data_IF_073823556950
#
_entry.id   IF_073823556950
#
_cell.length_a   1.000
_cell.length_b   1.000
_cell.length_c   1.000
_cell.angle_alpha   90.00
_cell.angle_beta   90.00
_cell.angle_gamma   90.00
#
_symmetry.space_group_name_H-M   'P 1'
#
loop_
_entity.id
_entity.type
_entity.pdbx_description
1 polymer ?
#
# COMPACT_ATOMS: atom_id res chain seq x y z
N UNK A 1 7.72 6.08 -22.71
CA UNK A 1 7.77 4.45 -22.28
C UNK A 1 7.83 4.49 -20.79
N UNK A 2 8.61 5.16 -19.65
CA UNK A 2 9.24 5.40 -18.47
C UNK A 2 7.62 5.14 -17.81
N UNK A 3 6.72 6.24 -17.99
CA UNK A 3 5.34 6.17 -17.78
C UNK A 3 4.27 5.36 -17.69
N UNK A 4 4.48 4.43 -18.83
CA UNK A 4 3.35 3.36 -18.98
C UNK A 4 4.07 2.23 -18.16
N UNK A 5 5.32 1.71 -17.92
CA UNK A 5 5.68 0.50 -16.89
C UNK A 5 5.03 0.90 -15.40
N UNK A 6 5.25 2.34 -14.81
CA UNK A 6 5.23 2.28 -13.79
C UNK A 6 3.24 2.42 -13.38
N UNK A 7 2.56 2.74 -14.23
CA UNK A 7 1.16 2.58 -14.71
C UNK A 7 0.94 1.21 -14.51
N UNK A 8 1.74 0.21 -15.56
CA UNK A 8 1.15 -1.09 -15.67
C UNK A 8 1.43 -2.04 -14.41
N UNK A 9 2.76 -1.78 -13.82
CA UNK A 9 2.75 -2.03 -12.76
C UNK A 9 1.79 -1.57 -11.81
N UNK A 10 1.01 -0.92 -11.41
CA UNK A 10 -0.02 -0.73 -10.83
C UNK A 10 -1.22 -1.54 -11.06
N UNK A 11 -1.68 -0.98 -12.35
CA UNK A 11 -2.75 -1.59 -12.88
C UNK A 11 -2.56 -3.40 -12.31
N UNK A 12 -1.59 -3.66 -12.97
CA UNK A 12 -0.70 -5.39 -12.10
C UNK A 12 -1.34 -5.84 -10.68
N UNK A 13 -0.83 -4.88 -9.90
CA UNK A 13 -1.13 -4.82 -8.28
C UNK A 13 -2.14 -4.38 -8.25
N UNK A 14 -3.34 -3.99 -8.41
CA UNK A 14 -4.37 -3.68 -8.03
C UNK A 14 -5.71 -4.80 -8.64
N UNK A 15 -5.09 -5.90 -9.45
CA UNK A 15 -6.11 -6.71 -10.17
C UNK A 15 -5.41 -8.15 -9.15
N UNK A 16 -4.01 -8.08 -8.96
CA UNK A 16 -3.68 -8.87 -7.61
C UNK A 16 -3.73 -9.13 -6.35
N UNK A 17 -3.93 -8.02 -5.90
CA UNK A 17 -4.78 -7.73 -4.80
C UNK A 17 -5.88 -8.64 -4.13
N UNK A 18 -6.98 -8.68 -5.24
CA UNK A 18 -8.47 -9.42 -4.77
C UNK A 18 -7.82 -10.69 -4.78
N UNK A 19 -7.44 -11.06 -6.07
CA UNK A 19 -6.74 -12.59 -6.50
C UNK A 19 -5.99 -13.49 -4.79
N UNK A 20 -4.93 -12.56 -4.46
CA UNK A 20 -4.91 -13.26 -3.11
C UNK A 20 -5.87 -13.42 -1.90
N UNK A 21 -6.33 -12.01 -2.19
CA UNK A 21 -7.40 -11.96 -1.14
C UNK A 21 -8.66 -13.01 -0.73
N UNK A 22 -9.03 -13.42 -2.00
CA UNK A 22 -9.36 -15.31 -2.13
C UNK A 22 -9.43 -16.48 -1.11
N UNK A 23 -7.69 -16.53 -0.78
CA UNK A 23 -7.04 -17.01 0.15
C UNK A 23 -7.26 -16.97 1.47
N UNK A 24 -7.69 -15.70 1.68
CA UNK A 24 -8.25 -15.19 2.87
C UNK A 24 -9.97 -15.84 3.30
N UNK A 25 -10.16 -15.45 4.50
CA UNK A 25 -9.65 -15.76 5.76
C UNK A 25 -9.17 -17.20 5.83
N UNK A 26 -7.89 -18.02 6.40
CA UNK A 26 -7.21 -18.76 6.82
C UNK A 26 -7.38 -19.65 7.85
N UNK A 27 -8.44 -20.77 8.21
CA UNK A 27 -8.43 -21.32 9.08
C UNK A 27 -7.05 -22.18 9.85
N UNK A 28 -6.84 -21.67 11.03
CA UNK A 28 -5.50 -22.55 11.67
C UNK A 28 -6.33 -22.75 13.35
N UNK A 29 -6.27 -23.93 13.71
CA UNK A 29 -6.38 -24.51 14.61
C UNK A 29 -7.85 -23.88 15.30
N UNK A 30 -9.01 -24.11 14.43
CA UNK A 30 -10.33 -23.31 14.65
C UNK A 30 -10.55 -22.10 14.79
N UNK A 31 -9.76 -21.43 14.45
CA UNK A 31 -9.65 -19.71 14.59
C UNK A 31 -9.38 -19.42 13.10
N UNK A 32 -10.29 -18.27 12.68
CA UNK A 32 -9.79 -17.67 11.42
C UNK A 32 -8.90 -16.59 11.33
N UNK A 33 -7.66 -16.56 10.87
CA UNK A 33 -6.81 -15.50 10.01
C UNK A 33 -7.67 -15.03 8.76
N UNK A 34 -7.39 -13.43 9.37
CA UNK A 34 -7.50 -12.65 7.98
C UNK A 34 -6.11 -12.09 7.40
N UNK A 35 -5.71 -12.44 6.24
CA UNK A 35 -4.97 -11.78 5.46
C UNK A 35 -5.39 -10.71 4.46
N UNK A 36 -4.88 -9.73 4.52
CA UNK A 36 -5.30 -8.65 3.38
C UNK A 36 -3.88 -7.82 3.27
N UNK A 37 -3.99 -8.52 1.73
CA UNK A 37 -2.20 -8.11 0.83
C UNK A 37 -2.88 -6.72 0.43
N UNK A 38 -1.86 -5.87 0.47
CA UNK A 38 -1.73 -4.65 0.46
C UNK A 38 -0.47 -3.83 -0.56
N UNK A 39 -0.83 -4.68 -1.38
CA UNK A 39 0.68 -4.39 -2.48
C UNK A 39 0.58 -3.52 -3.75
N UNK A 40 -0.61 -2.87 -3.63
CA UNK A 40 -0.98 -1.51 -4.36
C UNK A 40 -0.76 -0.32 -3.46
N UNK A 41 -1.01 -0.25 -2.65
CA UNK A 41 -0.81 0.57 -1.28
C UNK A 41 1.00 0.82 -1.26
N UNK A 42 1.33 -0.36 -1.19
CA UNK A 42 2.84 -0.96 -0.74
C UNK A 42 3.82 0.15 -2.05
N UNK A 43 3.18 -0.15 -3.15
CA UNK A 43 4.34 0.28 -4.43
C UNK A 43 3.57 1.55 -4.48
N UNK A 44 2.46 2.45 -4.54
CA UNK A 44 2.44 3.45 -4.28
C UNK A 44 2.92 4.25 -3.38
N UNK A 45 3.17 4.02 -2.20
CA UNK A 45 4.63 4.43 -1.18
C UNK A 45 6.00 4.54 -1.66
N UNK A 46 6.34 3.07 -1.92
CA UNK A 46 7.71 3.16 -2.82
C UNK A 46 7.67 4.45 -4.46
N UNK A 47 6.51 4.65 -4.90
CA UNK A 47 6.67 6.29 -6.03
C UNK A 47 6.70 6.96 -5.64
N UNK A 48 6.14 7.56 -4.52
CA UNK A 48 6.07 8.82 -3.17
C UNK A 48 7.25 9.15 -2.51
N UNK A 49 8.38 8.21 -2.53
CA UNK A 49 9.99 7.72 -1.95
C UNK A 49 10.66 7.87 -2.77
N UNK A 50 10.44 7.16 -4.14
CA UNK A 50 11.67 6.98 -5.16
C UNK A 50 11.47 7.41 -6.33
N UNK A 51 10.46 7.88 -6.79
CA UNK A 51 10.17 8.38 -8.47
C UNK A 51 9.57 9.80 -8.20
N UNK A 52 8.15 10.56 -7.74
CA UNK A 52 7.54 11.27 -7.68
C UNK A 52 6.31 11.50 -6.91
N UNK A 53 6.56 12.19 -6.06
CA UNK A 53 5.58 12.61 -4.84
C UNK A 53 4.23 12.93 -5.17
N UNK A 54 4.10 14.05 -6.58
CA UNK A 54 2.44 14.07 -6.96
C UNK A 54 2.05 13.05 -7.68
N UNK A 55 2.60 12.24 -8.28
CA UNK A 55 2.00 11.21 -9.52
C UNK A 55 2.00 10.20 -8.48
N UNK A 56 2.63 10.02 -7.53
CA UNK A 56 2.18 8.87 -6.10
C UNK A 56 0.61 9.13 -5.81
N UNK A 57 0.89 10.71 -5.01
CA UNK A 57 -0.75 10.68 -4.89
C UNK A 57 -1.82 11.00 -5.29
N UNK A 58 -1.25 11.20 -7.38
CA UNK A 58 -2.74 11.48 -8.06
C UNK A 58 -2.87 9.79 -8.46
N UNK A 59 -1.91 8.75 -8.49
CA UNK A 59 -2.46 7.47 -8.54
C UNK A 59 -2.68 6.88 -7.38
N UNK A 60 -2.29 7.24 -6.39
CA UNK A 60 -3.17 6.57 -5.18
C UNK A 60 -5.03 7.11 -4.97
N UNK A 61 -5.10 8.43 -5.24
CA UNK A 61 -6.77 9.45 -5.55
C UNK A 61 -7.37 8.32 -6.70
N UNK A 62 -6.67 8.22 -8.06
CA UNK A 62 -7.47 7.05 -8.46
C UNK A 62 -7.62 5.30 -8.63
N UNK A 63 -6.25 5.45 -8.27
CA UNK A 63 -7.08 3.77 -7.89
C UNK A 63 -7.34 3.47 -6.86
N UNK A 64 -7.32 4.94 -5.43
CA UNK A 64 -8.18 4.76 -4.44
C UNK A 64 -9.57 4.75 -4.42
N UNK A 65 -10.02 5.51 -5.17
CA UNK A 65 -11.41 5.74 -6.27
C UNK A 65 -11.88 4.46 -7.12
N UNK A 66 -11.22 3.68 -7.54
CA UNK A 66 -10.90 2.44 -8.28
C UNK A 66 -11.30 1.64 -7.21
N UNK A 67 -10.67 1.37 -6.48
CA UNK A 67 -10.93 0.32 -4.83
C UNK A 67 -12.41 0.77 -4.62
N UNK A 68 -12.68 2.10 -3.82
CA UNK A 68 -14.20 2.76 -3.22
C UNK A 68 -15.10 1.72 -4.07
N UNK A 69 -14.95 2.18 -5.46
CA UNK A 69 -16.30 2.01 -6.81
C UNK A 69 -16.50 -0.17 -6.76
N UNK A 70 -15.08 -0.61 -6.84
CA UNK A 70 -14.99 -2.20 -7.05
C UNK A 70 -15.59 -2.80 -5.85
N UNK A 71 -14.74 -2.08 -4.82
CA UNK A 71 -14.90 -3.80 -3.57
C UNK A 71 -15.29 -3.30 -2.23
N UNK A 72 -15.62 -1.88 -2.32
CA UNK A 72 -16.01 -1.63 -1.10
C UNK A 72 -17.42 -0.91 -0.96
N UNK A 73 -17.89 -0.48 -1.78
CA UNK A 73 -19.43 0.63 -2.40
C UNK A 73 -19.00 1.67 -1.10
N UNK A 74 -18.25 1.94 -0.63
CA UNK A 74 -17.65 3.53 0.44
C UNK A 74 -17.20 4.34 -0.08
N UNK A 75 -17.83 5.29 -1.02
CA UNK A 75 -16.88 6.21 -1.60
C UNK A 75 -15.86 6.91 -0.98
N UNK A 76 -15.06 7.60 -1.06
CA UNK A 76 -14.01 8.57 -0.21
C UNK A 76 -13.35 7.85 0.81
N UNK A 77 -13.35 6.77 1.02
CA UNK A 77 -12.11 6.20 2.11
C UNK A 77 -11.34 5.39 1.60
N UNK A 78 -10.82 4.84 0.32
CA UNK A 78 -9.13 4.33 -0.19
C UNK A 78 -9.38 5.59 -0.81
N UNK A 79 -10.04 6.24 -1.63
CA UNK A 79 -9.43 7.55 -2.15
C UNK A 79 -9.08 8.52 -2.20
N UNK A 80 -9.32 8.74 -0.20
CA UNK A 80 -8.66 9.65 0.78
C UNK A 80 -7.18 8.86 1.18
N UNK A 81 -7.22 7.72 1.96
CA UNK A 81 -6.15 7.03 2.23
C UNK A 81 -4.89 6.82 1.69
N UNK A 82 -5.00 6.48 0.63
CA UNK A 82 -4.03 6.28 -0.47
C UNK A 82 -3.17 7.57 -0.62
N UNK A 83 -3.81 8.80 -1.31
CA UNK A 83 -2.73 9.80 -1.49
C UNK A 83 -2.23 10.60 -0.03
N UNK A 84 -3.30 10.43 1.35
CA UNK A 84 -2.67 10.64 2.69
C UNK A 84 -1.51 10.14 2.80
N UNK A 85 -1.34 8.40 2.85
CA UNK A 85 -0.17 7.54 2.83
C UNK A 85 1.06 7.94 1.98
N UNK A 86 0.90 8.26 0.86
CA UNK A 86 1.85 8.63 -0.07
C UNK A 86 2.23 9.96 0.64
N UNK A 87 1.81 10.92 0.75
CA UNK A 87 2.11 12.07 1.24
C UNK A 87 2.98 11.94 2.49
N UNK A 88 2.23 11.36 3.91
CA UNK A 88 2.99 10.71 4.73
C UNK A 88 4.45 10.70 4.50
N UNK A 89 4.28 9.28 3.68
CA UNK A 89 5.70 8.24 2.90
C UNK A 89 6.65 9.79 2.40
N UNK A 90 6.41 10.49 1.82
CA UNK A 90 7.25 11.49 1.21
C UNK A 90 7.84 12.36 2.52
N UNK A 91 6.85 13.08 3.27
CA UNK A 91 7.78 13.60 4.47
C UNK A 91 8.40 13.15 5.31
N UNK A 92 8.15 12.10 5.65
CA UNK A 92 8.94 11.12 6.29
C UNK A 92 10.34 11.03 6.06
N UNK A 93 10.17 10.80 4.78
CA UNK A 93 11.87 10.38 4.06
C UNK A 93 12.80 11.81 4.06
N UNK A 94 12.11 12.75 4.03
CA UNK A 94 12.92 14.18 4.28
C UNK A 94 13.90 14.40 5.24
N UNK A 95 13.52 13.58 6.01
CA UNK A 95 13.94 13.64 7.33
C UNK A 95 15.19 12.20 7.80
N UNK A 96 14.55 11.46 6.52
CA UNK A 96 15.31 10.00 7.35
C UNK A 96 15.87 9.69 5.57
N UNK A 97 17.40 9.18 5.49
CA UNK A 97 18.01 8.56 4.52
C UNK A 97 17.13 7.48 3.31
N UNK A 98 16.82 7.72 2.15
CA UNK A 98 16.57 7.12 1.76
C UNK A 98 17.00 5.30 1.20
N UNK A 99 17.42 4.73 2.05
CA UNK A 99 17.74 3.24 2.36
C UNK A 99 16.75 2.32 2.35
N UNK A 100 17.25 1.34 1.49
CA UNK A 100 16.09 0.33 1.08
C UNK A 100 15.24 -0.13 2.74
N UNK A 101 15.78 -0.65 3.48
CA UNK A 101 15.85 -1.10 4.68
C UNK A 101 14.59 -0.07 5.55
N UNK A 102 15.15 1.08 5.66
CA UNK A 102 14.36 2.28 5.92
C UNK A 102 12.94 2.34 5.50
N UNK A 103 13.20 2.47 4.00
CA UNK A 103 12.10 2.71 2.99
C UNK A 103 10.95 1.09 3.37
N UNK A 104 11.56 0.01 3.42
CA UNK A 104 10.40 -0.86 3.68
C UNK A 104 9.96 -1.21 5.26
N UNK A 105 10.38 -0.71 6.40
CA UNK A 105 10.11 -0.04 7.73
C UNK A 105 9.30 0.72 7.75
N UNK A 106 9.50 1.69 6.87
CA UNK A 106 8.20 2.87 6.94
C UNK A 106 7.29 2.54 6.03
N UNK A 107 7.19 1.63 5.28
CA UNK A 107 6.03 0.88 4.31
C UNK A 107 5.17 0.35 4.75
N UNK A 108 5.63 -0.80 6.14
CA UNK A 108 4.99 -1.93 6.99
C UNK A 108 4.24 -0.83 8.06
N UNK A 109 5.21 0.43 8.84
CA UNK A 109 4.07 0.66 9.36
C UNK A 109 2.81 1.99 8.86
N UNK A 110 3.27 2.11 7.69
CA UNK A 110 2.21 3.02 6.54
C UNK A 110 1.07 1.97 6.63
N UNK A 111 1.32 0.77 6.03
CA UNK A 111 0.00 -0.07 6.16
C UNK A 111 -0.72 -0.45 7.25
N UNK A 112 0.17 -0.64 8.48
CA UNK A 112 0.02 -0.75 9.68
C UNK A 112 -1.03 0.34 9.76
N UNK A 113 -0.75 1.49 9.64
CA UNK A 113 -1.62 2.76 10.36
C UNK A 113 -2.51 2.61 9.09
N UNK A 114 -2.99 1.94 8.13
CA UNK A 114 -4.04 2.24 7.03
C UNK A 114 -5.32 1.12 7.40
N UNK A 115 -4.35 -0.18 8.28
CA UNK A 115 -5.42 -0.79 8.92
C UNK A 115 -6.16 -0.24 10.39
N UNK A 116 -5.14 0.41 10.70
CA UNK A 116 -5.36 0.78 11.89
C UNK A 116 -6.98 1.67 11.73
N UNK A 117 -6.93 2.26 10.80
CA UNK A 117 -7.60 3.72 10.13
C UNK A 117 -9.04 3.13 9.39
N UNK A 118 -8.75 2.40 8.92
CA UNK A 118 -9.94 1.50 8.37
C UNK A 118 -10.28 0.63 9.96
N UNK A 119 -10.14 -0.58 10.61
CA UNK A 119 -10.67 -0.84 11.84
C UNK A 119 -11.44 0.36 12.31
N UNK A 120 -10.89 1.54 13.01
CA UNK A 120 -11.42 2.85 13.74
C UNK A 120 -12.78 3.14 12.99
N UNK A 121 -12.72 3.47 11.08
CA UNK A 121 -13.99 3.94 10.41
C UNK A 121 -14.60 2.95 10.36
N UNK A 122 -14.67 1.30 10.58
CA UNK A 122 -15.71 0.57 10.19
C UNK A 122 -16.22 0.57 11.66
N UNK A 123 -15.63 0.43 12.49
CA UNK A 123 -16.27 0.43 14.27
C UNK A 123 -17.16 1.42 14.26
N UNK A 124 -16.43 2.66 14.15
CA UNK A 124 -17.26 4.11 14.61
C UNK A 124 -18.77 4.06 13.66
N UNK A 125 -18.61 3.35 12.49
CA UNK A 125 -20.35 3.27 11.69
C UNK A 125 -21.00 2.09 11.87
N UNK A 126 -20.04 1.30 12.68
CA UNK A 126 -20.98 -0.09 13.39
C UNK A 126 -21.10 -1.37 12.65
N UNK A 127 -20.14 -1.24 11.02
CA UNK A 127 -20.14 -2.15 10.53
C UNK A 127 -19.60 -3.57 10.75
N UNK A 128 -18.31 -3.14 11.90
CA UNK A 128 -17.60 -4.08 12.62
C UNK A 128 -17.72 -4.07 14.17
N UNK A 129 -18.32 -5.26 14.64
CA UNK A 129 -18.33 -5.17 16.15
C UNK A 129 -17.59 -6.08 16.66
N UNK A 130 -15.92 -5.78 16.16
CA UNK A 130 -15.03 -6.23 16.84
C UNK A 130 -14.58 -5.86 17.89
N UNK A 131 -13.73 -6.82 18.93
CA UNK A 131 -12.70 -5.55 19.85
C UNK A 131 -11.36 -5.76 19.36
N UNK A 132 -10.76 -4.63 19.70
CA UNK A 132 -9.51 -4.29 19.14
C UNK A 132 -8.09 -5.66 19.17
N UNK A 133 -8.59 -6.27 20.69
CA UNK A 133 -7.40 -7.39 21.26
C UNK A 133 -8.04 -8.58 19.60
N UNK A 134 -8.81 -8.48 19.26
CA UNK A 134 -8.97 -9.63 18.07
C UNK A 134 -8.62 -9.32 16.82
N UNK A 135 -9.08 -7.90 16.48
CA UNK A 135 -8.72 -6.96 15.55
C UNK A 135 -6.52 -7.45 15.00
N UNK A 136 -6.11 -7.13 16.55
CA UNK A 136 -5.17 -7.35 16.47
C UNK A 136 -4.24 -8.54 16.06
N UNK A 137 -4.74 -9.42 16.91
CA UNK A 137 -4.27 -11.26 16.64
C UNK A 137 -4.26 -11.40 15.41
N UNK A 138 -5.90 -11.29 14.87
CA UNK A 138 -6.34 -12.60 13.72
C UNK A 138 -6.35 -11.61 12.93
N UNK A 139 -6.10 -10.25 12.60
CA UNK A 139 -6.61 -9.54 11.60
C UNK A 139 -5.19 -8.61 11.14
N UNK A 140 -4.65 -7.78 12.04
CA UNK A 140 -3.46 -7.14 11.71
C UNK A 140 -2.14 -7.77 12.20
N UNK A 141 -1.40 -8.92 12.79
CA UNK A 141 -0.45 -9.53 12.60
C UNK A 141 -0.25 -10.64 11.17
N UNK A 142 -1.38 -11.23 11.01
CA UNK A 142 -1.28 -11.74 10.08
C UNK A 142 -1.13 -11.19 8.58
N UNK A 143 -1.88 -10.26 8.66
CA UNK A 143 -1.76 -8.94 7.34
C UNK A 143 -0.65 -8.56 7.52
N UNK A 144 -0.16 -8.24 8.80
CA UNK A 144 1.66 -7.13 8.59
C UNK A 144 2.65 -9.01 7.82
N UNK A 145 2.68 -9.62 8.38
CA UNK A 145 3.64 -10.56 7.80
C UNK A 145 3.46 -11.07 6.69
N UNK A 146 2.27 -11.31 5.92
CA UNK A 146 1.89 -11.18 4.55
C UNK A 146 2.26 -10.30 3.86
N UNK A 147 2.16 -9.00 4.04
CA UNK A 147 2.98 -7.74 3.54
C UNK A 147 4.51 -7.74 3.54
N UNK A 148 4.80 -8.05 4.87
CA UNK A 148 6.68 -7.97 5.25
C UNK A 148 7.32 -9.27 3.80
N UNK A 149 6.72 -9.94 3.79
CA UNK A 149 7.14 -11.55 2.76
C UNK A 149 6.98 -10.35 1.56
N UNK A 150 5.80 -9.90 1.29
CA UNK A 150 5.82 -9.40 0.13
C UNK A 150 6.92 -8.53 -0.50
N UNK A 151 7.20 -7.33 0.63
CA UNK A 151 8.38 -6.02 0.87
C UNK A 151 9.59 -6.80 0.55
N UNK A 152 9.86 -7.99 1.28
CA UNK A 152 10.88 -8.58 0.90
C UNK A 152 11.55 -9.19 -0.64
N UNK A 153 10.39 -9.49 -1.28
CA UNK A 153 10.43 -10.12 -1.89
C UNK A 153 10.37 -9.04 -3.42
N UNK A 154 9.72 -8.20 -2.97
CA UNK A 154 9.49 -7.24 -4.40
C UNK A 154 10.41 -5.82 -4.01
N UNK A 155 10.49 -5.81 -2.70
CA UNK A 155 10.69 -4.15 -2.24
C UNK A 155 12.57 -3.70 -2.97
N UNK A 156 12.81 -4.60 -2.96
CA UNK A 156 14.73 -4.69 -3.96
C UNK A 156 14.04 -4.03 -5.67
N UNK A 157 12.86 -4.60 -6.20
CA UNK A 157 13.26 -4.77 -7.29
C UNK A 157 12.29 -3.46 -7.82
N UNK A 158 11.17 -2.96 -6.91
CA UNK A 158 9.98 -1.73 -7.25
C UNK A 158 11.63 -0.54 -6.82
N UNK A 159 12.08 -0.27 -5.95
CA UNK A 159 13.30 0.34 -5.79
C UNK A 159 14.21 0.69 -6.48
N UNK A 160 15.16 -0.53 -7.83
CA UNK A 160 15.80 -0.56 -8.55
C UNK A 160 14.78 0.15 -9.94
N UNK A 161 13.54 -0.55 -10.22
CA UNK A 161 12.94 -0.03 -11.34
C UNK A 161 12.19 1.53 -11.19
N UNK A 162 11.97 2.23 -9.71
CA UNK A 162 11.89 3.41 -9.79
C UNK A 162 12.78 4.55 -9.88
N UNK A 163 14.11 4.29 -9.00
CA UNK A 163 15.12 4.80 -9.20
C UNK A 163 15.97 5.20 -10.94
N UNK A 164 15.80 4.33 -11.55
CA UNK A 164 16.32 3.67 -13.03
C UNK A 164 15.36 4.97 -13.64
N UNK A 165 13.96 4.73 -13.42
CA UNK A 165 12.85 5.35 -14.22
C UNK A 165 13.22 7.47 -14.05
N UNK A 166 13.69 7.49 -13.10
CA UNK A 166 13.58 8.98 -12.30
C UNK A 166 15.28 9.40 -12.75
N UNK A 167 15.97 8.26 -13.01
CA UNK A 167 17.76 9.19 -13.65
C UNK A 167 16.99 9.34 -15.00
N UNK A 168 16.34 8.51 -15.30
CA UNK A 168 16.39 8.47 -17.14
C UNK A 168 15.31 10.12 -17.53
N UNK A 169 14.48 10.28 -16.08
CA UNK A 169 13.75 11.40 -16.99
C UNK A 169 14.58 12.63 -16.36
N UNK A 170 15.49 12.95 -14.72
CA UNK A 170 16.47 13.82 -15.16
C UNK A 170 17.30 13.92 -16.19
N UNK A 171 17.57 13.09 -16.79
CA UNK A 171 18.73 13.37 -17.88
C UNK A 171 17.57 13.89 -19.49
N UNK A 172 16.95 13.65 -19.08
CA UNK A 172 15.38 14.08 -20.29
C UNK A 172 15.20 15.75 -20.28
N UNK A 173 15.52 16.21 -19.14
CA UNK A 173 14.88 17.45 -18.46
C UNK A 173 16.50 18.34 -18.81
N UNK A 174 17.21 17.40 -18.92
CA UNK A 174 19.01 18.62 -18.91
C UNK A 174 18.97 18.49 -20.71
N UNK A 175 18.75 17.83 -21.55
CA UNK A 175 18.53 17.83 -23.48
C UNK A 175 17.31 19.05 -23.76
#
# INVERSE_FOLDING_TARGET
MTRIIVIAISVLLFYLEPIFGLFSPIELNSDFYVLVPRFLIIYLIFISIYYDRKRAMLYGLFFGLLYDVFFIDIIGLYSFIYPLMCLVASFTVKYIHQHLLVSTILTLLLVAGVELLLFLFYTSIGIKSMTFTYFYQHNLIPTMIANAIFLLMFGWAFKYILLNRFNQKALLLQK
#
